data_IF_747571519971
#
_entry.id   IF_747571519971
#
_cell.length_a   1.000
_cell.length_b   1.000
_cell.length_c   1.000
_cell.angle_alpha   90.00
_cell.angle_beta   90.00
_cell.angle_gamma   90.00
#
_symmetry.space_group_name_H-M   'P 1'
#
loop_
_entity.id
_entity.type
_entity.pdbx_description
1 polymer ?
#
# COMPACT_ATOMS: atom_id res chain seq x y z
N UNK A 1 63.17 -45.01 -75.71
CA UNK A 1 63.38 -44.05 -74.39
C UNK A 1 62.96 -42.67 -74.18
N UNK A 2 61.90 -42.23 -74.29
CA UNK A 2 61.57 -40.90 -73.87
C UNK A 2 61.27 -40.19 -72.53
N UNK A 3 61.92 -39.14 -72.54
CA UNK A 3 61.52 -37.54 -71.86
C UNK A 3 60.43 -37.59 -70.83
N UNK A 4 61.74 -37.20 -69.44
CA UNK A 4 60.59 -36.27 -68.14
C UNK A 4 59.95 -35.19 -69.19
N UNK A 5 58.65 -35.04 -68.35
CA UNK A 5 57.65 -33.83 -67.96
C UNK A 5 57.15 -33.96 -66.96
N UNK A 6 57.23 -33.23 -65.90
CA UNK A 6 56.23 -32.43 -64.95
C UNK A 6 55.37 -31.54 -65.18
N UNK A 7 54.20 -31.56 -64.93
CA UNK A 7 53.75 -30.67 -64.71
C UNK A 7 53.33 -30.41 -63.50
N UNK A 8 53.24 -28.90 -63.32
CA UNK A 8 53.61 -28.10 -61.91
C UNK A 8 52.02 -27.48 -62.24
N UNK A 9 50.77 -27.84 -61.72
CA UNK A 9 49.55 -26.71 -61.33
C UNK A 9 49.17 -26.75 -60.44
N UNK A 10 49.41 -25.57 -59.35
CA UNK A 10 49.19 -24.35 -59.68
C UNK A 10 47.50 -24.35 -59.16
N UNK A 11 47.00 -24.32 -58.02
CA UNK A 11 45.60 -22.94 -57.86
C UNK A 11 44.43 -23.93 -57.79
N UNK A 12 43.89 -24.99 -56.63
CA UNK A 12 42.37 -25.81 -56.59
C UNK A 12 42.49 -24.88 -55.29
N UNK A 13 41.53 -23.92 -55.31
CA UNK A 13 41.05 -22.07 -54.54
C UNK A 13 40.36 -23.37 -53.27
N UNK A 14 40.43 -22.96 -51.93
CA UNK A 14 39.99 -23.12 -51.32
C UNK A 14 38.70 -22.94 -50.80
N UNK A 15 37.76 -23.24 -50.57
CA UNK A 15 36.46 -23.32 -50.86
C UNK A 15 35.95 -22.87 -48.96
N UNK A 16 36.16 -21.32 -49.52
CA UNK A 16 35.22 -20.55 -48.33
C UNK A 16 34.09 -20.60 -48.11
N UNK A 17 33.64 -21.77 -47.62
CA UNK A 17 32.25 -21.97 -46.96
C UNK A 17 31.79 -20.64 -45.68
N UNK A 18 31.71 -19.52 -46.71
CA UNK A 18 31.16 -18.62 -46.00
C UNK A 18 29.35 -18.86 -45.70
N UNK A 19 29.54 -19.09 -44.76
CA UNK A 19 28.06 -19.30 -43.72
C UNK A 19 27.85 -17.98 -43.54
N UNK A 20 26.63 -17.68 -44.75
CA UNK A 20 25.75 -16.48 -45.36
C UNK A 20 25.12 -16.82 -44.10
N UNK A 21 24.46 -15.90 -42.47
CA UNK A 21 23.73 -16.02 -41.86
C UNK A 21 22.42 -15.27 -42.58
N UNK A 22 21.67 -15.90 -43.16
CA UNK A 22 20.39 -15.23 -43.79
C UNK A 22 19.58 -15.21 -42.42
N UNK A 23 19.19 -14.18 -42.45
CA UNK A 23 18.69 -13.66 -41.28
C UNK A 23 17.13 -13.84 -42.13
N UNK A 24 16.23 -14.63 -40.62
CA UNK A 24 15.35 -15.04 -40.74
C UNK A 24 14.53 -13.84 -41.38
N UNK A 25 12.96 -14.06 -42.27
CA UNK A 25 12.39 -12.86 -42.75
C UNK A 25 11.46 -13.17 -41.35
N UNK A 26 11.34 -12.20 -40.80
CA UNK A 26 10.92 -11.46 -39.36
C UNK A 26 9.50 -12.27 -39.91
N UNK A 27 9.12 -12.87 -39.42
CA UNK A 27 7.40 -13.18 -38.97
C UNK A 27 6.94 -12.51 -37.82
N UNK A 28 5.90 -11.10 -38.68
CA UNK A 28 5.90 -10.55 -37.38
C UNK A 28 4.83 -11.04 -36.55
N UNK A 29 3.61 -12.23 -36.77
CA UNK A 29 3.07 -12.75 -35.67
C UNK A 29 4.03 -13.67 -34.77
N UNK A 30 5.03 -13.74 -34.79
CA UNK A 30 6.14 -14.02 -34.15
C UNK A 30 6.37 -13.17 -32.67
N UNK A 31 6.67 -11.68 -33.38
CA UNK A 31 6.83 -10.50 -33.12
C UNK A 31 5.85 -9.73 -32.21
N UNK A 32 4.56 -10.16 -32.30
CA UNK A 32 3.35 -10.23 -31.86
C UNK A 32 3.17 -11.19 -30.77
N UNK A 33 2.99 -12.48 -30.83
CA UNK A 33 3.49 -13.28 -29.93
C UNK A 33 4.24 -12.89 -28.46
N UNK A 34 5.19 -12.80 -28.97
CA UNK A 34 6.51 -12.36 -28.56
C UNK A 34 6.44 -11.16 -27.02
N UNK A 35 5.25 -10.42 -28.02
CA UNK A 35 5.48 -8.77 -26.81
C UNK A 35 4.21 -9.07 -26.48
N UNK A 36 3.15 -9.97 -26.53
CA UNK A 36 1.87 -10.01 -25.92
C UNK A 36 2.30 -10.95 -24.64
N UNK A 37 3.32 -11.90 -25.02
CA UNK A 37 4.00 -12.82 -23.70
C UNK A 37 4.50 -12.11 -22.83
N UNK A 38 5.50 -10.88 -23.20
CA UNK A 38 6.51 -10.17 -22.60
C UNK A 38 5.68 -8.69 -21.68
N UNK A 39 4.71 -8.41 -22.07
CA UNK A 39 3.32 -7.30 -21.51
C UNK A 39 2.67 -8.12 -20.36
N UNK A 40 2.07 -9.99 -21.01
CA UNK A 40 1.82 -10.66 -20.11
C UNK A 40 2.84 -10.88 -18.78
N UNK A 41 3.94 -11.55 -18.93
CA UNK A 41 4.92 -11.72 -17.65
C UNK A 41 4.87 -10.05 -17.16
N UNK A 42 5.06 -9.28 -17.54
CA UNK A 42 5.12 -8.48 -16.57
C UNK A 42 4.04 -7.51 -15.82
N UNK A 43 2.52 -8.15 -15.65
CA UNK A 43 1.59 -7.94 -14.80
C UNK A 43 1.72 -8.45 -13.28
N UNK A 44 2.71 -9.61 -12.91
CA UNK A 44 2.70 -10.19 -11.95
C UNK A 44 3.52 -9.43 -11.16
N UNK A 45 4.73 -8.63 -11.44
CA UNK A 45 5.90 -7.74 -11.05
C UNK A 45 4.56 -6.44 -11.12
N UNK A 46 4.15 -5.77 -11.58
CA UNK A 46 3.68 -4.60 -11.10
C UNK A 46 2.77 -4.92 -9.87
N UNK A 47 1.80 -5.99 -9.90
CA UNK A 47 1.01 -6.61 -8.81
C UNK A 47 1.56 -6.70 -7.24
N UNK A 48 2.65 -7.25 -7.52
CA UNK A 48 3.88 -7.17 -6.38
C UNK A 48 3.80 -5.35 -5.58
N UNK A 49 4.29 -4.43 -6.62
CA UNK A 49 4.62 -3.28 -6.50
C UNK A 49 3.43 -2.46 -5.54
N UNK A 50 2.49 -2.49 -5.81
CA UNK A 50 1.16 -2.23 -5.61
C UNK A 50 0.84 -2.83 -3.93
N UNK A 51 1.30 -4.15 -3.50
CA UNK A 51 0.79 -5.04 -2.63
C UNK A 51 1.74 -4.43 -1.56
N UNK A 52 3.53 -4.22 -1.97
CA UNK A 52 4.06 -3.73 -0.74
C UNK A 52 3.73 -2.47 -0.20
N UNK A 53 3.65 -1.45 -1.32
CA UNK A 53 3.51 0.03 -1.06
C UNK A 53 2.25 -0.10 0.04
N UNK A 54 1.07 -0.59 -0.25
CA UNK A 54 0.24 -0.91 0.85
C UNK A 54 0.43 -1.51 2.48
N UNK A 55 0.83 -2.10 2.33
CA UNK A 55 1.30 -2.90 3.47
C UNK A 55 2.27 -1.88 4.27
N UNK A 56 3.03 -1.09 3.84
CA UNK A 56 4.00 0.12 4.52
C UNK A 56 2.87 0.73 5.22
N UNK A 57 2.08 1.56 4.81
CA UNK A 57 0.86 2.09 4.90
C UNK A 57 0.42 1.83 6.20
N UNK A 58 -0.32 0.17 6.00
CA UNK A 58 -0.86 -0.54 7.18
C UNK A 58 -0.19 -0.68 7.87
N UNK A 59 1.29 -1.38 8.13
CA UNK A 59 1.80 -1.45 9.19
C UNK A 59 2.34 -0.03 10.34
N UNK A 60 2.03 1.25 9.17
CA UNK A 60 2.04 2.00 10.50
C UNK A 60 0.95 2.46 11.07
N UNK A 61 -0.01 2.22 10.37
CA UNK A 61 -1.08 2.87 11.21
C UNK A 61 -1.61 1.81 11.98
N UNK A 62 -1.36 0.30 12.25
CA UNK A 62 -1.28 -0.63 12.97
C UNK A 62 -0.31 -0.40 14.19
N UNK A 63 0.89 0.58 14.09
CA UNK A 63 1.93 0.53 15.01
C UNK A 63 1.76 1.82 15.94
N UNK A 64 0.93 2.98 14.48
CA UNK A 64 0.18 3.76 15.57
C UNK A 64 -0.91 3.68 16.52
N UNK A 65 -1.72 2.33 15.97
CA UNK A 65 -3.21 2.21 17.03
C UNK A 65 -2.30 1.80 18.20
N UNK A 66 -1.35 1.05 17.86
CA UNK A 66 -0.97 -0.21 19.11
C UNK A 66 -0.50 1.12 20.21
N UNK A 67 -0.14 2.39 19.55
CA UNK A 67 0.55 2.77 20.75
C UNK A 67 -0.04 4.23 21.03
N UNK A 68 -1.63 4.44 20.58
CA UNK A 68 -2.55 4.93 21.36
C UNK A 68 -3.24 4.27 22.29
N UNK A 69 -3.66 2.77 22.20
CA UNK A 69 -3.95 2.35 23.02
C UNK A 69 -3.41 1.97 24.20
N UNK A 70 -1.66 1.61 24.21
CA UNK A 70 -1.01 1.73 25.12
C UNK A 70 -0.93 3.12 26.33
N UNK A 71 -1.32 3.99 25.32
CA UNK A 71 -1.68 5.72 25.53
C UNK A 71 -2.81 5.74 27.00
N UNK A 72 -3.68 5.31 26.15
CA UNK A 72 -5.03 4.91 26.53
C UNK A 72 -5.23 4.53 28.19
N UNK A 73 -4.57 2.58 28.41
CA UNK A 73 -4.32 2.12 29.35
C UNK A 73 -3.69 2.74 30.18
N UNK A 74 -2.67 3.70 29.72
CA UNK A 74 -1.58 4.35 31.04
C UNK A 74 -2.33 5.15 31.26
N UNK A 75 -3.03 5.62 31.01
CA UNK A 75 -4.18 7.38 31.11
C UNK A 75 -5.46 6.87 32.11
N UNK A 76 -6.15 5.93 32.30
CA UNK A 76 -7.05 4.60 32.50
C UNK A 76 -6.71 4.49 34.42
N UNK A 77 -5.27 3.66 33.71
CA UNK A 77 -4.12 3.58 35.22
C UNK A 77 -4.00 4.67 35.89
N UNK A 78 -3.81 5.85 35.43
CA UNK A 78 -3.71 6.99 36.08
C UNK A 78 -4.81 7.71 37.04
N UNK A 79 -5.67 7.52 36.11
CA UNK A 79 -7.35 7.73 36.14
C UNK A 79 -7.46 6.89 37.58
N UNK A 80 -7.71 5.47 37.18
CA UNK A 80 -7.92 5.07 38.72
C UNK A 80 -6.93 5.35 39.61
N UNK A 81 -5.56 5.39 39.65
CA UNK A 81 -4.45 5.64 40.55
C UNK A 81 -5.05 7.01 41.29
N UNK A 82 -5.78 8.16 40.22
CA UNK A 82 -6.12 9.27 40.64
C UNK A 82 -7.49 9.42 41.64
N UNK A 83 -8.09 8.32 41.66
CA UNK A 83 -9.53 7.88 42.06
C UNK A 83 -9.38 8.63 43.46
N UNK A 84 -9.75 10.12 43.30
CA UNK A 84 -9.87 11.05 44.36
C UNK A 84 -11.21 10.68 45.21
N UNK A 85 -12.59 9.81 44.57
CA UNK A 85 -13.24 9.41 44.78
C UNK A 85 -13.13 8.91 46.13
N UNK A 86 -12.77 7.56 45.93
CA UNK A 86 -12.72 6.80 47.55
C UNK A 86 -11.50 6.70 48.37
N UNK A 87 -10.65 8.10 47.89
CA UNK A 87 -9.78 8.46 48.72
C UNK A 87 -10.86 9.78 49.86
N UNK A 88 -11.26 10.77 49.13
CA UNK A 88 -12.36 11.35 49.68
C UNK A 88 -13.41 10.83 50.32
N UNK A 89 -14.03 9.55 50.11
CA UNK A 89 -14.83 8.69 50.74
C UNK A 89 -14.44 8.29 51.91
N UNK A 90 -12.89 7.87 51.65
CA UNK A 90 -12.27 7.47 53.03
C UNK A 90 -12.20 8.27 54.51
N UNK A 91 -12.05 9.84 53.58
CA UNK A 91 -11.87 11.01 54.59
C UNK A 91 -12.87 11.42 54.77
N UNK A 92 -14.02 11.52 54.19
CA UNK A 92 -15.53 11.87 54.48
C UNK A 92 -15.63 10.90 55.72
N UNK A 93 -15.65 9.61 55.82
CA UNK A 93 -16.07 8.90 56.63
C UNK A 93 -15.13 8.90 57.67
N UNK A 94 -13.45 9.37 57.75
CA UNK A 94 -12.97 9.06 58.40
C UNK A 94 -13.13 10.98 59.90
N UNK A 95 -13.71 11.47 58.87
CA UNK A 95 -15.34 12.35 59.33
C UNK A 95 -16.02 12.40 59.73
N UNK A 96 -16.53 11.68 59.70
CA UNK A 96 -17.85 10.96 60.07
C UNK A 96 -18.80 11.55 59.29
N UNK A 97 -18.65 12.39 58.13
CA UNK A 97 -19.85 12.10 57.24
C UNK A 97 -20.10 10.70 56.67
N UNK A 98 -21.18 10.55 56.13
CA UNK A 98 -22.03 9.00 55.85
C UNK A 98 -22.91 9.54 54.51
N UNK A 99 -22.54 9.00 53.62
CA UNK A 99 -23.83 9.04 52.34
C UNK A 99 -25.07 9.37 53.26
N UNK A 100 -25.83 10.81 52.71
CA UNK A 100 -27.14 10.91 53.24
C UNK A 100 -28.33 9.90 52.66
N UNK A 101 -29.36 9.16 53.40
CA UNK A 101 -30.18 7.95 53.05
C UNK A 101 -31.35 8.98 52.20
N UNK A 102 -31.42 9.81 52.68
CA UNK A 102 -32.28 10.96 51.52
C UNK A 102 -31.97 12.06 51.14
N UNK A 103 -31.48 12.02 49.66
CA UNK A 103 -30.52 13.24 49.30
C UNK A 103 -32.21 14.35 49.24
N UNK A 104 -31.59 15.86 49.57
CA UNK A 104 -32.21 16.64 49.23
C UNK A 104 -31.79 17.51 48.04
N UNK A 105 -32.89 16.98 46.98
CA UNK A 105 -32.60 17.42 45.64
C UNK A 105 -33.38 18.56 45.30
N UNK A 106 -32.62 19.59 44.90
CA UNK A 106 -32.71 21.37 44.70
C UNK A 106 -32.83 21.26 42.94
N UNK A 107 -34.33 21.27 42.86
CA UNK A 107 -34.29 21.92 41.15
C UNK A 107 -34.22 23.01 40.90
N UNK A 108 -33.27 23.28 39.99
CA UNK A 108 -32.83 24.67 39.92
C UNK A 108 -33.56 24.87 38.11
N UNK A 109 -34.72 26.02 38.40
CA UNK A 109 -35.35 26.13 36.97
C UNK A 109 -34.32 26.92 35.99
N UNK A 110 -32.93 27.44 36.24
CA UNK A 110 -32.31 27.60 34.88
C UNK A 110 -32.15 27.43 34.40
N UNK A 111 -32.51 27.82 32.88
CA UNK A 111 -32.03 26.90 31.33
C UNK A 111 -30.84 26.62 31.64
N UNK A 112 -30.39 25.39 31.87
CA UNK A 112 -29.13 24.55 31.43
C UNK A 112 -28.43 25.49 30.18
N UNK A 113 -27.12 25.45 30.24
CA UNK A 113 -26.20 26.23 29.15
C UNK A 113 -26.62 25.29 28.29
N UNK A 114 -26.53 25.86 27.13
CA UNK A 114 -26.93 25.40 25.59
C UNK A 114 -26.00 24.17 25.11
N UNK A 115 -26.16 23.68 24.32
CA UNK A 115 -25.54 22.39 24.65
C UNK A 115 -24.71 22.90 23.92
N UNK A 116 -23.02 21.96 24.45
CA UNK A 116 -21.83 22.95 23.54
C UNK A 116 -22.04 22.32 22.20
N UNK A 117 -21.90 23.23 21.09
CA UNK A 117 -21.51 22.80 19.81
C UNK A 117 -20.19 22.41 19.54
N UNK A 118 -20.30 21.11 19.23
CA UNK A 118 -19.19 20.77 18.94
C UNK A 118 -18.61 21.06 17.85
N UNK A 119 -17.30 21.87 17.90
CA UNK A 119 -16.82 22.48 16.49
C UNK A 119 -16.99 21.19 15.72
N UNK A 120 -16.78 21.55 14.35
CA UNK A 120 -16.55 20.44 13.17
C UNK A 120 -14.89 19.42 13.39
N UNK A 121 -14.08 20.28 14.03
CA UNK A 121 -12.72 19.88 13.85
C UNK A 121 -12.91 18.34 15.09
N UNK A 122 -13.69 18.29 15.81
CA UNK A 122 -14.53 16.83 16.58
C UNK A 122 -14.98 15.62 16.02
N UNK A 123 -15.74 16.22 15.16
CA UNK A 123 -16.53 15.26 14.53
C UNK A 123 -15.38 14.04 13.39
N UNK A 124 -15.77 12.80 13.62
CA UNK A 124 -14.72 12.47 12.57
C UNK A 124 -14.60 12.33 11.58
N UNK A 125 -13.75 12.13 10.40
CA UNK A 125 -13.39 12.97 9.36
C UNK A 125 -14.41 11.73 8.84
N UNK A 126 -15.05 12.37 7.75
CA UNK A 126 -15.92 11.14 7.06
C UNK A 126 -14.70 10.44 6.34
N UNK A 127 -14.77 9.48 6.16
CA UNK A 127 -13.97 8.43 5.72
C UNK A 127 -13.94 8.76 4.14
N UNK A 128 -12.53 9.00 3.91
CA UNK A 128 -12.06 8.95 2.58
C UNK A 128 -12.89 8.27 1.56
N UNK A 129 -13.38 8.65 0.46
CA UNK A 129 -14.22 7.83 -0.34
C UNK A 129 -12.97 7.04 -1.20
N UNK A 130 -12.89 5.98 -1.43
CA UNK A 130 -11.59 4.99 -1.68
C UNK A 130 -11.58 5.76 -3.50
N UNK A 131 -10.84 6.91 -3.82
CA UNK A 131 -10.64 7.12 -5.62
C UNK A 131 -10.42 5.98 -5.95
N UNK A 132 -11.00 5.46 -6.58
CA UNK A 132 -11.23 4.14 -7.74
C UNK A 132 -9.58 4.47 -7.96
N UNK A 133 -8.83 3.81 -8.08
CA UNK A 133 -7.15 3.85 -8.76
C UNK A 133 -7.57 3.79 -10.60
N UNK A 134 -6.91 4.61 -11.26
CA UNK A 134 -6.98 4.51 -12.64
C UNK A 134 -6.41 3.40 -12.68
N UNK A 135 -6.93 2.00 -13.64
CA UNK A 135 -6.71 0.91 -14.02
C UNK A 135 -5.54 1.44 -14.79
N UNK A 136 -4.25 0.39 -14.56
CA UNK A 136 -2.93 0.45 -15.49
C UNK A 136 -3.30 0.15 -16.84
N UNK A 137 -4.32 -0.51 -17.17
CA UNK A 137 -4.45 -0.72 -18.86
C UNK A 137 -5.01 0.24 -19.19
N UNK A 138 -5.65 1.14 -18.87
CA UNK A 138 -6.32 2.15 -19.46
C UNK A 138 -5.19 3.24 -19.99
N UNK A 139 -4.07 4.02 -18.84
CA UNK A 139 -2.70 3.92 -18.99
C UNK A 139 -2.15 3.74 -20.29
N UNK A 140 -2.00 2.32 -20.60
CA UNK A 140 -1.26 1.96 -21.71
C UNK A 140 -2.50 1.55 -23.05
N UNK A 141 -3.67 1.93 -23.05
CA UNK A 141 -4.19 2.30 -24.09
C UNK A 141 -4.60 3.40 -24.72
N UNK A 142 -4.08 4.10 -23.80
CA UNK A 142 -3.97 6.08 -24.23
C UNK A 142 -2.63 6.30 -25.14
N UNK A 143 -1.77 4.98 -25.15
CA UNK A 143 -0.21 5.20 -25.94
C UNK A 143 -0.52 4.69 -27.17
N UNK A 144 -1.62 4.07 -27.65
CA UNK A 144 -1.88 3.13 -28.81
C UNK A 144 -2.63 3.98 -29.72
N UNK A 145 -2.18 4.59 -30.56
CA UNK A 145 -2.89 5.42 -32.05
C UNK A 145 -3.62 4.59 -32.51
N UNK A 146 -5.44 4.28 -32.71
CA UNK A 146 -6.16 3.56 -32.75
C UNK A 146 -6.23 4.04 -34.67
N UNK A 147 -6.23 3.26 -35.38
CA UNK A 147 -6.45 4.05 -36.88
C UNK A 147 -8.35 3.38 -36.82
N UNK A 148 -9.16 4.56 -37.10
CA UNK A 148 -10.41 4.29 -37.44
C UNK A 148 -10.47 3.73 -38.76
#
# INVERSE_FOLDING_TARGET
MATLGRPIARGGTAEAQRHGVRFPAINWWLVAAIAVFAVGAALPVLQSSATTSRGFDIRAVEQRQAELRGEIAALEAQIATQSSLERIRQRAEAMGLHPAATPVVVTVDVPGPEPARIPAEYLPAAAPTPERPDSWWRSLLKWLPLPE
#
